data_IF_392160059091
#
_entry.id   IF_392160059091
#
_cell.length_a   1.000
_cell.length_b   1.000
_cell.length_c   1.000
_cell.angle_alpha   90.00
_cell.angle_beta   90.00
_cell.angle_gamma   90.00
#
_symmetry.space_group_name_H-M   'P 1'
#
loop_
_entity.id
_entity.type
_entity.pdbx_description
1 polymer ?
#
# COMPACT_ATOMS: atom_id res chain seq x y z
N UNK A 1 -7.50 32.20 -16.63
CA UNK A 1 -6.73 31.48 -17.30
C UNK A 1 -6.73 29.81 -16.73
N UNK A 2 -7.11 28.52 -17.21
CA UNK A 2 -7.97 28.83 -18.59
C UNK A 2 -8.77 27.44 -18.21
N UNK A 3 -9.45 27.13 -18.12
CA UNK A 3 -10.26 25.52 -17.95
C UNK A 3 -10.54 24.83 -19.00
N UNK A 4 -9.21 24.30 -19.55
CA UNK A 4 -8.95 23.19 -20.59
C UNK A 4 -9.96 22.58 -20.34
N UNK A 5 -11.31 22.58 -21.20
CA UNK A 5 -12.31 21.34 -21.58
C UNK A 5 -11.28 19.80 -22.23
N UNK A 6 -11.70 19.14 -21.58
CA UNK A 6 -11.62 17.50 -21.82
C UNK A 6 -12.74 17.02 -22.55
N UNK A 7 -12.98 16.98 -24.06
CA UNK A 7 -13.66 16.10 -24.76
C UNK A 7 -13.13 14.87 -24.88
N UNK A 8 -13.54 14.06 -24.26
CA UNK A 8 -13.19 12.84 -24.71
C UNK A 8 -14.08 11.78 -23.77
N UNK A 9 -14.59 10.82 -24.43
CA UNK A 9 -15.65 10.02 -23.79
C UNK A 9 -15.51 8.62 -23.61
N UNK A 10 -15.25 8.45 -22.05
CA UNK A 10 -15.28 7.21 -21.72
C UNK A 10 -16.18 7.03 -20.18
N UNK A 11 -17.75 6.33 -20.48
CA UNK A 11 -18.46 6.66 -19.38
C UNK A 11 -18.09 4.97 -18.28
N UNK A 12 -16.80 4.51 -18.71
CA UNK A 12 -16.41 3.81 -17.99
C UNK A 12 -14.84 4.57 -17.25
N UNK A 13 -15.10 5.71 -16.71
CA UNK A 13 -13.66 6.16 -16.10
C UNK A 13 -13.26 4.87 -14.93
N UNK A 14 -12.12 4.78 -14.90
CA UNK A 14 -11.84 4.41 -13.42
C UNK A 14 -11.75 5.11 -12.33
N UNK A 15 -11.62 4.89 -11.15
CA UNK A 15 -12.20 5.29 -10.05
C UNK A 15 -10.85 6.87 -9.59
N UNK A 16 -10.12 6.77 -10.60
CA UNK A 16 -8.93 7.37 -10.85
C UNK A 16 -8.14 7.57 -8.95
N UNK A 17 -7.61 8.89 -8.92
CA UNK A 17 -6.50 9.02 -7.85
C UNK A 17 -7.50 9.15 -6.13
N UNK A 18 -8.72 9.61 -6.73
CA UNK A 18 -9.99 9.86 -5.75
C UNK A 18 -10.35 8.57 -5.35
N UNK A 19 -10.68 7.96 -5.89
CA UNK A 19 -11.11 6.62 -5.76
C UNK A 19 -9.89 5.73 -5.06
N UNK A 20 -8.35 5.75 -5.60
CA UNK A 20 -7.69 4.72 -4.87
C UNK A 20 -7.34 5.37 -3.34
N UNK A 21 -7.47 6.98 -3.49
CA UNK A 21 -7.04 7.24 -2.02
C UNK A 21 -8.53 7.23 -0.48
N UNK A 22 -9.64 7.09 -1.55
CA UNK A 22 -10.75 6.17 -0.36
C UNK A 22 -10.91 5.23 -0.36
N UNK A 23 -10.46 4.25 -1.06
CA UNK A 23 -9.77 2.99 -0.56
C UNK A 23 -8.84 2.72 0.25
N UNK A 24 -7.76 3.46 0.57
CA UNK A 24 -6.63 3.22 1.32
C UNK A 24 -7.08 4.01 2.61
N UNK A 25 -7.63 4.85 2.48
CA UNK A 25 -7.87 5.55 3.83
C UNK A 25 -9.24 4.72 4.74
N UNK A 26 -10.27 4.89 3.79
CA UNK A 26 -11.56 3.58 4.24
C UNK A 26 -10.87 2.65 4.58
N UNK A 27 -10.06 1.84 4.01
CA UNK A 27 -9.73 0.13 4.77
C UNK A 27 -8.54 0.62 6.29
N UNK A 28 -7.90 1.72 6.03
CA UNK A 28 -7.12 1.88 7.19
C UNK A 28 -8.03 2.48 8.51
N UNK A 29 -8.92 3.13 8.18
CA UNK A 29 -10.54 3.30 9.10
C UNK A 29 -10.86 1.90 9.46
N UNK A 30 -11.31 1.17 8.89
CA UNK A 30 -12.02 0.20 9.43
C UNK A 30 -11.29 -0.79 10.05
N UNK A 31 -10.24 -1.42 9.32
CA UNK A 31 -8.79 -1.75 9.99
C UNK A 31 -7.96 -1.57 11.03
N UNK A 32 -8.07 -0.70 11.79
CA UNK A 32 -7.66 0.28 12.91
C UNK A 32 -9.23 0.02 13.94
N UNK A 33 -10.47 0.74 13.19
CA UNK A 33 -11.42 0.25 14.31
C UNK A 33 -11.59 -0.99 14.32
N UNK A 34 -11.25 -2.20 13.44
CA UNK A 34 -11.84 -3.23 14.48
C UNK A 34 -10.54 -4.06 15.13
N UNK A 35 -9.29 -3.96 14.88
CA UNK A 35 -7.73 -4.15 15.16
C UNK A 35 -6.62 -3.43 16.44
N UNK A 36 -7.79 -1.78 16.96
CA UNK A 36 -7.27 -1.07 17.74
C UNK A 36 -7.44 -1.86 19.42
N UNK A 37 -8.48 -2.09 19.73
CA UNK A 37 -8.71 -2.77 20.85
C UNK A 37 -7.60 -4.19 21.34
N UNK A 38 -6.88 -5.01 19.76
CA UNK A 38 -6.26 -5.85 19.95
C UNK A 38 -4.92 -5.76 19.59
N UNK A 39 -4.21 -5.17 19.04
CA UNK A 39 -2.95 -5.13 18.62
C UNK A 39 -2.35 -3.68 18.25
N UNK A 40 -3.72 -2.56 18.99
CA UNK A 40 -3.17 -1.42 18.61
C UNK A 40 -3.18 -0.35 17.44
N UNK A 41 -3.80 -1.40 16.45
CA UNK A 41 -4.04 -1.14 14.73
C UNK A 41 -2.74 -0.08 13.80
N UNK A 42 -1.13 -0.70 14.28
CA UNK A 42 -0.50 -0.28 13.39
C UNK A 42 -0.49 -0.51 12.19
N UNK A 43 -0.95 -1.54 12.11
CA UNK A 43 -0.73 -1.69 10.77
C UNK A 43 0.50 -1.58 9.44
N UNK A 44 1.59 -1.06 9.93
CA UNK A 44 2.08 -0.34 9.05
C UNK A 44 3.90 0.01 9.89
N UNK A 45 4.71 -0.30 9.35
CA UNK A 45 6.02 -0.80 10.01
C UNK A 45 6.72 0.80 10.79
N UNK A 46 6.16 1.70 9.59
CA UNK A 46 7.05 2.82 10.19
C UNK A 46 6.15 3.69 11.13
N UNK A 47 5.15 2.64 11.52
CA UNK A 47 4.01 3.89 12.86
C UNK A 47 4.90 2.77 13.80
N UNK A 48 4.57 1.57 13.52
CA UNK A 48 5.73 0.58 14.90
C UNK A 48 6.69 1.06 15.17
N UNK A 49 7.40 1.24 14.11
CA UNK A 49 9.02 2.21 14.73
C UNK A 49 8.66 3.42 15.17
N UNK A 50 7.82 4.34 14.82
CA UNK A 50 7.39 5.59 15.82
C UNK A 50 7.29 5.66 16.41
N UNK A 51 6.35 4.29 17.10
CA UNK A 51 5.79 4.10 18.47
C UNK A 51 6.66 3.37 19.18
N UNK A 52 7.84 2.47 18.79
CA UNK A 52 8.85 2.07 19.21
C UNK A 52 9.71 2.96 19.88
N UNK A 53 10.19 4.07 18.94
CA UNK A 53 11.53 5.00 19.44
C UNK A 53 10.28 6.10 20.99
N UNK A 54 9.37 6.30 20.42
CA UNK A 54 8.39 6.57 22.08
C UNK A 54 8.03 6.35 23.04
N UNK A 55 8.95 5.16 23.36
CA UNK A 55 8.84 3.67 24.11
C UNK A 55 7.47 3.34 24.56
N UNK A 56 6.55 3.12 23.51
CA UNK A 56 5.26 2.91 23.95
C UNK A 56 5.44 1.61 23.67
N UNK A 57 5.98 0.62 22.90
CA UNK A 57 6.47 -0.91 22.45
C UNK A 57 7.47 -1.72 22.56
N UNK A 58 7.82 -2.50 23.16
CA UNK A 58 8.88 -3.36 23.43
C UNK A 58 9.72 -3.43 22.43
N UNK A 59 10.76 -3.86 22.17
CA UNK A 59 11.57 -4.47 21.03
C UNK A 59 11.16 -5.23 20.26
N UNK A 60 10.96 -6.50 20.79
CA UNK A 60 10.56 -7.57 20.33
C UNK A 60 9.17 -7.89 19.83
N UNK A 61 8.32 -7.05 20.66
CA UNK A 61 7.17 -6.77 20.13
C UNK A 61 7.09 -5.84 18.75
N UNK A 62 7.99 -5.11 18.57
CA UNK A 62 8.41 -4.28 16.87
C UNK A 62 8.37 -5.13 16.05
N UNK A 63 9.21 -6.22 16.55
CA UNK A 63 9.86 -7.01 15.46
C UNK A 63 9.01 -7.78 14.88
N UNK A 64 8.42 -8.31 15.84
CA UNK A 64 6.93 -9.51 15.54
C UNK A 64 5.86 -8.82 14.74
N UNK A 65 5.86 -7.25 15.29
CA UNK A 65 5.03 -6.56 14.15
C UNK A 65 4.93 -5.98 13.32
N UNK A 66 6.41 -5.94 12.65
CA UNK A 66 6.86 -5.33 11.52
C UNK A 66 6.82 -6.91 10.19
N UNK A 67 7.48 -7.79 10.80
CA UNK A 67 7.63 -9.37 10.19
C UNK A 67 5.86 -9.80 10.22
N UNK A 68 4.94 -9.96 10.84
CA UNK A 68 3.79 -9.67 10.83
C UNK A 68 2.76 -8.93 9.50
N UNK A 69 3.47 -7.56 9.64
CA UNK A 69 2.91 -6.69 8.82
C UNK A 69 3.30 -7.02 7.62
N UNK A 70 4.59 -7.33 7.00
CA UNK A 70 4.90 -7.65 5.87
C UNK A 70 4.51 -8.71 5.64
N UNK A 71 4.46 -10.15 6.08
CA UNK A 71 3.91 -10.83 5.94
C UNK A 71 2.20 -10.94 5.31
N UNK A 72 1.56 -10.24 6.10
CA UNK A 72 -0.12 -9.93 5.71
C UNK A 72 -0.02 -8.87 4.47
N UNK A 73 0.75 -8.36 4.40
CA UNK A 73 0.96 -7.57 2.92
C UNK A 73 1.29 -8.59 1.33
N UNK A 74 2.01 -9.15 1.90
CA UNK A 74 2.33 -10.10 0.59
C UNK A 74 1.30 -11.51 0.32
N UNK A 75 0.47 -12.01 1.72
CA UNK A 75 -0.25 -12.45 1.19
C UNK A 75 -1.89 -11.58 0.57
N UNK A 76 -1.55 -10.22 1.11
CA UNK A 76 -3.06 -9.76 0.13
C UNK A 76 -3.00 -9.62 -1.07
N UNK A 77 -1.27 -8.88 -1.13
CA UNK A 77 -1.12 -9.25 -2.81
C UNK A 77 -1.10 -9.81 -3.65
N UNK A 78 -0.72 -11.02 -2.70
CA UNK A 78 -1.14 -12.42 -3.42
C UNK A 78 -2.41 -12.73 -4.09
N UNK A 79 -3.38 -12.97 -2.71
CA UNK A 79 -4.78 -12.45 -2.95
C UNK A 79 -5.23 -11.90 -4.08
N UNK A 80 -4.82 -10.84 -4.42
CA UNK A 80 -5.85 -10.12 -5.72
C UNK A 80 -5.42 -10.19 -6.50
N UNK A 81 -3.65 -10.69 -7.04
CA UNK A 81 -3.30 -10.96 -8.20
C UNK A 81 -4.05 -12.50 -8.40
N UNK A 82 -4.30 -13.36 -7.75
CA UNK A 82 -4.65 -14.50 -7.42
C UNK A 82 -6.57 -14.01 -8.10
N UNK A 83 -7.55 -13.16 -7.32
CA UNK A 83 -8.47 -12.74 -7.91
C UNK A 83 -8.47 -12.38 -9.36
N UNK A 84 -7.50 -11.42 -9.82
CA UNK A 84 -7.44 -10.30 -11.25
C UNK A 84 -6.18 -10.21 -11.61
N UNK A 85 -5.75 -11.57 -12.13
CA UNK A 85 -4.26 -11.65 -12.71
C UNK A 85 -3.71 -10.42 -13.72
N UNK A 86 -5.01 -10.32 -14.66
CA UNK A 86 -4.67 -9.99 -16.21
C UNK A 86 -4.82 -8.15 -15.25
N UNK A 87 -5.51 -7.66 -14.68
CA UNK A 87 -5.50 -6.19 -14.07
C UNK A 87 -4.76 -5.75 -13.33
N UNK A 88 -4.29 -6.88 -13.21
CA UNK A 88 -3.13 -6.58 -11.85
C UNK A 88 -1.72 -6.51 -12.38
N UNK A 89 -1.19 -7.66 -13.10
CA UNK A 89 -0.21 -7.08 -14.16
C UNK A 89 -0.40 -5.86 -14.94
N UNK A 90 -1.81 -5.59 -15.55
CA UNK A 90 -1.45 -3.98 -16.51
C UNK A 90 -1.20 -2.96 -15.60
N UNK A 91 -1.66 -3.31 -14.08
CA UNK A 91 -1.57 -1.88 -13.27
C UNK A 91 -0.70 -1.74 -12.70
N UNK A 92 0.31 -2.14 -12.93
CA UNK A 92 1.93 -2.31 -12.19
C UNK A 92 1.74 -2.69 -10.98
N UNK A 93 0.49 -4.01 -10.63
CA UNK A 93 1.01 -4.83 -9.62
C UNK A 93 0.56 -3.84 -8.08
N UNK A 94 -0.17 -2.61 -8.32
CA UNK A 94 0.13 -1.35 -7.24
C UNK A 94 1.34 -1.15 -6.93
N UNK A 95 2.73 -1.78 -7.18
CA UNK A 95 4.00 -1.52 -7.03
C UNK A 95 4.62 0.35 -7.14
N UNK A 96 4.94 0.85 -5.74
CA UNK A 96 5.18 1.68 -5.78
C UNK A 96 6.41 2.30 -6.32
N UNK A 97 6.59 3.88 -7.45
CA UNK A 97 7.56 4.07 -8.53
C UNK A 97 7.22 5.67 -8.12
N UNK A 98 8.82 6.30 -8.51
CA UNK A 98 8.41 7.41 -9.18
C UNK A 98 8.15 8.10 -10.31
N UNK A 99 6.99 9.16 -10.25
CA UNK A 99 6.47 8.82 -11.65
C UNK A 99 7.39 10.26 -12.27
N UNK A 100 7.20 9.70 -13.64
CA UNK A 100 8.13 10.50 -14.66
C UNK A 100 8.46 12.02 -14.50
N UNK A 101 9.39 12.74 -14.64
CA UNK A 101 9.18 14.01 -14.52
C UNK A 101 9.47 14.18 -13.20
N UNK A 102 9.59 13.69 -11.71
CA UNK A 102 9.85 13.57 -10.34
C UNK A 102 11.67 12.90 -10.34
N UNK A 103 12.37 13.57 -9.76
CA UNK A 103 13.43 13.12 -9.19
C UNK A 103 13.36 11.53 -7.56
N UNK A 104 14.29 11.12 -7.67
CA UNK A 104 13.99 10.21 -6.22
C UNK A 104 14.21 10.95 -5.60
N UNK A 105 14.73 12.37 -5.38
CA UNK A 105 14.55 13.50 -4.11
C UNK A 105 13.38 13.29 -3.61
N UNK A 106 12.53 14.39 -4.82
CA UNK A 106 11.31 14.61 -4.59
C UNK A 106 10.74 13.34 -3.94
N UNK A 107 10.70 12.78 -4.33
CA UNK A 107 10.04 10.97 -4.21
C UNK A 107 10.17 10.97 -2.91
N UNK A 108 11.68 10.49 -2.61
CA UNK A 108 11.65 10.48 -0.93
C UNK A 108 11.25 11.50 -0.02
N UNK A 109 10.98 13.00 -0.48
CA UNK A 109 11.17 13.88 0.42
C UNK A 109 9.56 13.99 0.34
N UNK A 110 8.13 13.20 -0.52
CA UNK A 110 7.06 13.53 -0.43
C UNK A 110 6.70 12.10 0.42
N UNK A 111 7.84 10.71 0.13
CA UNK A 111 7.34 9.69 1.48
C UNK A 111 7.68 9.99 2.69
N UNK A 112 8.93 10.72 2.95
CA UNK A 112 8.96 11.60 4.50
C UNK A 112 7.81 11.86 4.88
N UNK A 113 7.73 13.23 4.68
CA UNK A 113 6.26 14.20 4.42
C UNK A 113 5.36 13.26 4.97
N UNK A 114 4.98 12.62 4.27
CA UNK A 114 3.49 11.36 4.51
C UNK A 114 3.24 10.44 4.93
N UNK A 115 4.84 10.21 5.40
CA UNK A 115 4.67 9.19 6.88
C UNK A 115 4.54 10.21 7.90
N UNK A 116 5.37 11.00 7.59
CA UNK A 116 5.61 11.79 9.19
C UNK A 116 4.20 12.77 9.60
N UNK A 117 3.17 12.85 8.85
CA UNK A 117 1.69 13.37 8.98
C UNK A 117 0.78 11.79 9.29
N UNK A 118 1.14 11.19 9.20
CA UNK A 118 1.00 9.71 9.47
C UNK A 118 1.10 9.37 10.50
N UNK A 119 2.31 9.35 10.97
CA UNK A 119 2.43 9.00 12.66
C UNK A 119 2.55 10.17 13.57
N UNK A 120 2.37 11.07 13.15
CA UNK A 120 1.91 12.52 13.73
C UNK A 120 0.54 12.17 14.32
N UNK A 121 -0.35 11.96 13.24
CA UNK A 121 -1.88 11.88 13.30
C UNK A 121 -2.05 10.46 14.22
N UNK A 122 -1.66 9.26 14.06
CA UNK A 122 -1.55 8.06 15.29
C UNK A 122 -1.07 8.94 16.45
N UNK A 123 0.51 9.28 16.80
CA UNK A 123 0.57 9.88 18.12
C UNK A 123 -0.64 11.17 18.75
N UNK A 124 -0.98 11.87 17.91
CA UNK A 124 -2.23 12.78 18.56
C UNK A 124 -2.98 12.32 18.66
N UNK A 125 -3.67 11.13 18.33
CA UNK A 125 -5.18 10.15 18.10
C UNK A 125 -4.80 9.65 19.22
N UNK A 126 -3.89 8.66 19.69
CA UNK A 126 -3.85 7.71 20.93
C UNK A 126 -3.54 8.67 22.05
N UNK A 127 -2.89 9.98 22.17
CA UNK A 127 -2.87 10.81 23.60
C UNK A 127 -4.04 10.22 24.31
N UNK A 128 -3.19 9.99 25.60
CA UNK A 128 -4.06 9.66 26.69
C UNK A 128 -5.17 11.03 27.39
N UNK A 129 -3.77 12.25 27.47
CA UNK A 129 -4.37 13.32 28.05
C UNK A 129 -5.83 14.30 27.00
N UNK A 130 -6.03 13.51 25.61
CA UNK A 130 -7.36 14.21 24.70
C UNK A 130 -8.65 13.38 25.20
N UNK A 131 -9.41 14.29 26.07
CA UNK A 131 -11.00 14.27 26.54
C UNK A 131 -12.11 13.58 25.50
N UNK A 132 -11.35 13.62 23.78
CA UNK A 132 -11.96 13.26 22.92
C UNK A 132 -11.98 11.48 22.46
N UNK A 133 -12.28 10.71 23.26
CA UNK A 133 -12.04 9.44 22.89
C UNK A 133 -12.51 8.93 22.02
N UNK A 134 -14.15 9.15 21.84
CA UNK A 134 -14.81 8.28 20.94
C UNK A 134 -14.43 8.49 19.41
N UNK A 135 -13.24 9.02 18.83
CA UNK A 135 -13.02 9.36 17.61
C UNK A 135 -11.72 9.26 17.14
N UNK A 136 -11.32 8.91 17.67
CA UNK A 136 -9.61 8.32 17.32
C UNK A 136 -9.22 8.08 16.46
N UNK A 137 -10.22 7.08 16.04
CA UNK A 137 -9.36 5.96 14.35
C UNK A 137 -10.21 7.32 13.30
N UNK A 138 -11.04 7.97 13.32
CA UNK A 138 -11.46 8.32 11.96
C UNK A 138 -10.65 9.49 11.35
N UNK A 139 -9.87 10.49 12.26
CA UNK A 139 -8.65 11.14 11.75
C UNK A 139 -7.22 10.43 11.02
N UNK A 140 -6.92 9.31 11.75
CA UNK A 140 -5.96 8.07 11.38
C UNK A 140 -6.05 7.71 9.64
N UNK A 141 -7.26 7.09 9.57
CA UNK A 141 -7.97 7.14 8.06
C UNK A 141 -7.98 8.27 7.34
N UNK A 142 -8.57 9.12 7.70
CA UNK A 142 -8.65 10.41 6.99
C UNK A 142 -7.26 10.81 6.44
N UNK A 143 -6.01 10.88 7.50
CA UNK A 143 -4.72 11.17 7.00
C UNK A 143 -4.07 10.37 6.25
N UNK A 144 -4.14 9.16 6.23
CA UNK A 144 -3.60 7.69 4.94
C UNK A 144 -4.59 8.56 3.83
N UNK A 145 -5.69 8.65 3.30
CA UNK A 145 -7.15 9.54 2.67
C UNK A 145 -5.87 10.86 1.74
N UNK A 146 -5.61 11.92 2.74
CA UNK A 146 -5.76 12.82 2.42
C UNK A 146 -4.16 12.84 1.76
N UNK A 147 -3.11 12.16 2.48
CA UNK A 147 -1.74 11.80 2.38
C UNK A 147 -1.16 11.17 0.73
N UNK A 148 -2.48 10.20 0.65
CA UNK A 148 -3.04 9.45 -0.91
C UNK A 148 -3.28 10.22 -1.63
N UNK A 149 -4.03 11.55 -1.73
CA UNK A 149 -4.18 12.02 -2.16
C UNK A 149 -2.86 13.29 -3.32
N UNK A 150 -2.18 13.36 -2.40
CA UNK A 150 -1.03 14.32 -2.17
C UNK A 150 0.07 13.40 -2.56
N UNK A 151 0.11 12.54 -2.83
CA UNK A 151 1.52 11.80 -2.59
C UNK A 151 1.34 10.27 -4.30
N UNK A 152 0.21 9.68 -4.53
CA UNK A 152 -0.04 9.25 -5.73
C UNK A 152 0.42 9.90 -6.97
N UNK A 153 0.59 10.85 -7.31
CA UNK A 153 0.58 11.53 -8.42
C UNK A 153 2.37 11.85 -8.63
N UNK A 154 3.20 11.31 -7.58
CA UNK A 154 4.33 11.94 -7.08
C UNK A 154 5.18 10.37 -7.07
N UNK A 155 4.72 9.45 -6.26
CA UNK A 155 5.43 7.73 -5.54
C UNK A 155 4.43 6.82 -5.89
N UNK A 156 3.19 7.31 -6.03
CA UNK A 156 2.21 5.93 -6.12
C UNK A 156 1.70 5.87 -5.20
N UNK A 157 2.30 6.48 -3.38
CA UNK A 157 2.29 6.74 -2.01
C UNK A 157 2.63 5.20 -1.79
N UNK A 158 3.60 5.09 -1.11
CA UNK A 158 4.57 4.37 -0.24
C UNK A 158 3.69 4.42 1.48
N UNK A 159 4.24 5.40 1.92
CA UNK A 159 4.13 5.82 3.58
C UNK A 159 3.84 4.67 4.66
N UNK A 160 4.27 3.30 3.92
CA UNK A 160 4.10 1.90 4.64
C UNK A 160 5.07 1.22 3.59
N UNK A 161 6.15 0.87 4.56
CA UNK A 161 7.36 -0.47 4.01
C UNK A 161 6.07 -1.83 3.66
N UNK A 162 5.85 -2.06 4.95
CA UNK A 162 4.70 -3.36 4.41
C UNK A 162 4.08 -3.39 3.06
N UNK A 163 3.35 -1.96 2.74
CA UNK A 163 2.67 -2.44 1.70
C UNK A 163 3.11 -2.16 0.40
N UNK A 164 4.57 -1.60 0.45
CA UNK A 164 5.58 -1.73 -0.96
C UNK A 164 6.40 -2.70 -0.82
N UNK A 165 6.77 -3.60 -0.20
CA UNK A 165 7.08 -4.73 -0.29
C UNK A 165 6.06 -5.61 -0.71
N UNK A 166 5.47 -5.64 -0.20
CA UNK A 166 4.24 -6.95 -0.28
C UNK A 166 3.94 -6.85 -1.85
N UNK A 167 3.39 -5.94 -2.28
CA UNK A 167 3.83 -5.10 -4.11
C UNK A 167 4.66 -5.63 -4.68
N UNK A 168 5.75 -4.86 -4.21
CA UNK A 168 6.93 -5.30 -4.99
C UNK A 168 7.41 -6.89 -5.05
N UNK A 169 7.18 -7.56 -4.17
CA UNK A 169 7.71 -8.57 -4.27
C UNK A 169 6.61 -9.90 -5.18
N UNK A 170 5.46 -9.54 -4.48
CA UNK A 170 4.58 -10.13 -5.84
C UNK A 170 4.06 -10.20 -7.14
N UNK A 171 4.56 -8.56 -7.78
CA UNK A 171 4.63 -8.09 -8.91
C UNK A 171 6.33 -8.55 -9.62
N UNK A 172 7.23 -8.09 -8.65
CA UNK A 172 8.19 -8.12 -8.90
C UNK A 172 8.78 -9.97 -9.27
N UNK A 173 7.63 -10.89 -9.53
CA UNK A 173 8.10 -12.33 -9.56
C UNK A 173 8.26 -12.65 -11.56
N UNK A 174 8.65 -11.84 -12.11
CA UNK A 174 9.20 -11.92 -13.53
C UNK A 174 10.24 -12.73 -13.25
N UNK A 175 10.77 -13.92 -12.68
CA UNK A 175 11.79 -15.37 -13.08
C UNK A 175 11.47 -16.24 -12.34
N UNK A 176 10.77 -16.28 -10.85
CA UNK A 176 10.59 -17.29 -10.07
C UNK A 176 9.71 -18.67 -10.84
N UNK A 177 8.43 -18.20 -11.32
CA UNK A 177 7.31 -19.41 -11.38
C UNK A 177 6.72 -19.84 -12.92
N UNK A 178 7.47 -18.57 -13.44
CA UNK A 178 7.46 -18.55 -15.57
C UNK A 178 8.05 -19.91 -15.93
N UNK A 179 9.12 -19.67 -15.28
CA UNK A 179 10.25 -20.97 -15.98
C UNK A 179 9.96 -21.96 -15.31
N UNK A 180 9.53 -22.64 -14.47
CA UNK A 180 8.92 -23.47 -13.76
C UNK A 180 7.97 -24.11 -14.45
N UNK A 181 6.76 -23.56 -14.60
CA UNK A 181 5.55 -23.71 -15.11
C UNK A 181 5.84 -23.90 -16.95
N UNK A 182 6.73 -23.23 -17.45
CA UNK A 182 7.24 -23.66 -19.36
C UNK A 182 7.80 -24.41 -18.97
N UNK A 183 8.98 -24.76 -18.63
CA UNK A 183 9.52 -26.12 -18.48
C UNK A 183 8.76 -27.52 -18.14
N UNK A 184 7.94 -27.31 -17.16
CA UNK A 184 7.20 -28.25 -16.93
C UNK A 184 6.18 -28.55 -18.47
N UNK A 185 5.55 -27.94 -18.91
CA UNK A 185 4.41 -27.71 -20.22
C UNK A 185 5.20 -27.95 -21.45
N UNK A 186 6.82 -27.94 -21.64
CA UNK A 186 7.26 -27.98 -22.82
C UNK A 186 7.87 -29.33 -23.08
N UNK A 187 7.96 -30.49 -21.86
CA UNK A 187 8.13 -31.50 -21.63
C UNK A 187 7.28 -32.30 -21.89
N UNK A 188 6.19 -32.52 -22.41
CA UNK A 188 4.78 -33.47 -23.41
C UNK A 188 4.07 -33.05 -24.53
N UNK A 189 4.91 -32.12 -25.42
CA UNK A 189 4.52 -32.38 -26.92
C UNK A 189 5.13 -33.67 -27.15
N UNK A 190 4.20 -34.65 -27.48
CA UNK A 190 4.75 -35.68 -28.72
C UNK A 190 5.14 -34.58 -29.72
N UNK A 191 6.44 -34.75 -30.40
CA UNK A 191 6.93 -34.51 -31.93
C UNK A 191 6.22 -35.28 -32.82
N UNK A 192 4.91 -34.89 -33.41
CA UNK A 192 5.00 -35.07 -34.87
C UNK A 192 4.70 -34.33 -35.84
N UNK A 193 5.69 -34.27 -36.79
CA UNK A 193 6.26 -33.82 -37.88
C UNK A 193 4.97 -33.57 -39.42
N UNK A 194 5.38 -32.82 -40.21
CA UNK A 194 4.67 -32.57 -41.78
C UNK A 194 3.43 -32.57 -41.82
N UNK A 195 3.12 -31.06 -42.45
CA UNK A 195 3.35 -30.69 -43.72
C UNK A 195 3.17 -29.05 -43.34
#
# INVERSE_FOLDING_TARGET
MGVVGNPSGSKCGTVGIQGIAWSFGGMIFVLVYCTAGISGGHINPAVTFGLFLARKLSLTRAVFYIVMQCLGAICGAGVVKGFQTTLYQGNGGGANSVAPGYTKGDGLGAEIVGTFVLVYTVFSATDAKRSARDSHVLPIGFAVFLVHLATIPITGTGINPARSLGAAIIYNKKQACSGWVRSSARRWRPSTTWW
#
